data_IF_017477082363
#
_entry.id   IF_017477082363
#
_cell.length_a   1.000
_cell.length_b   1.000
_cell.length_c   1.000
_cell.angle_alpha   90.00
_cell.angle_beta   90.00
_cell.angle_gamma   90.00
#
_symmetry.space_group_name_H-M   'P 1'
#
loop_
_entity.id
_entity.type
_entity.pdbx_description
1 polymer ?
#
# COMPACT_ATOMS: atom_id res chain seq x y z
N UNK A 1 -23.98 5.80 -0.16
CA UNK A 1 -22.85 6.90 -0.42
C UNK A 1 -21.94 6.35 -1.68
N UNK A 2 -22.12 7.64 -2.51
CA UNK A 2 -21.22 6.83 -3.88
C UNK A 2 -19.57 6.80 -3.57
N UNK A 3 -19.11 5.17 -3.88
CA UNK A 3 -17.78 5.36 -3.59
C UNK A 3 -17.20 5.65 -5.19
N UNK A 4 -15.74 6.63 -4.80
CA UNK A 4 -15.19 7.04 -5.97
C UNK A 4 -14.21 5.97 -5.89
N UNK A 5 -13.95 5.11 -7.35
CA UNK A 5 -13.19 4.49 -7.54
C UNK A 5 -10.92 5.38 -7.14
N UNK A 6 -10.62 4.42 -6.72
CA UNK A 6 -9.07 5.03 -6.78
C UNK A 6 -8.34 4.40 -7.63
N UNK A 7 -8.22 5.13 -9.15
CA UNK A 7 -7.41 5.06 -9.89
C UNK A 7 -5.97 5.05 -9.59
N UNK A 8 -5.46 5.25 -8.85
CA UNK A 8 -4.06 5.68 -8.79
C UNK A 8 -3.16 3.96 -8.83
N UNK A 9 -3.81 3.16 -8.42
CA UNK A 9 -3.09 1.72 -8.22
C UNK A 9 -3.29 0.99 -9.84
N UNK A 10 -4.66 1.30 -10.19
CA UNK A 10 -4.42 0.61 -11.49
C UNK A 10 -3.97 1.65 -12.95
N UNK A 11 -3.61 2.89 -12.63
CA UNK A 11 -2.30 3.83 -13.27
C UNK A 11 -1.22 3.03 -13.34
N UNK A 12 -0.54 3.36 -12.28
CA UNK A 12 0.74 2.69 -11.86
C UNK A 12 0.91 1.33 -12.52
N UNK A 13 -0.12 0.29 -12.51
CA UNK A 13 -0.09 -1.22 -12.56
C UNK A 13 -0.11 -0.78 -14.73
N UNK A 14 -0.67 -0.01 -15.26
CA UNK A 14 -0.89 -0.07 -16.39
C UNK A 14 0.67 1.02 -17.20
N UNK A 15 1.47 1.56 -16.30
CA UNK A 15 2.37 2.68 -16.70
C UNK A 15 3.71 1.55 -16.28
N UNK A 16 3.59 0.49 -15.48
CA UNK A 16 4.48 -0.63 -15.22
C UNK A 16 5.06 -1.22 -16.46
N UNK A 17 6.49 -1.23 -16.30
CA UNK A 17 7.45 -2.41 -17.52
C UNK A 17 7.11 -3.80 -17.57
N UNK A 18 6.55 -4.18 -18.70
CA UNK A 18 5.57 -5.31 -19.33
C UNK A 18 6.23 -6.74 -18.82
N UNK A 19 7.87 -6.42 -18.27
CA UNK A 19 8.59 -7.44 -17.53
C UNK A 19 8.20 -7.70 -16.06
N UNK A 20 7.41 -7.01 -15.78
CA UNK A 20 7.20 -6.97 -13.95
C UNK A 20 5.53 -7.52 -14.11
N UNK A 21 5.48 -8.72 -13.41
CA UNK A 21 4.33 -9.63 -13.25
C UNK A 21 3.06 -8.41 -12.08
N UNK A 22 2.50 -8.02 -12.05
CA UNK A 22 1.48 -7.48 -11.24
C UNK A 22 0.19 -7.98 -10.93
N UNK A 23 -0.22 -8.21 -9.56
CA UNK A 23 -1.16 -8.37 -9.17
C UNK A 23 -1.77 -7.15 -8.39
N UNK A 24 -3.28 -6.64 -9.00
CA UNK A 24 -3.65 -5.58 -8.06
C UNK A 24 -5.54 -6.67 -7.15
N UNK A 25 -5.13 -5.86 -5.91
CA UNK A 25 -6.06 -6.36 -4.84
C UNK A 25 -6.79 -4.83 -4.84
N UNK A 26 -7.92 -4.70 -5.09
CA UNK A 26 -8.78 -3.95 -4.11
C UNK A 26 -10.17 -4.53 -2.63
N UNK A 27 -9.42 -3.94 -2.04
CA UNK A 27 -10.14 -3.94 -0.46
C UNK A 27 -11.47 -3.81 -0.22
N UNK A 28 -12.24 -2.96 -1.39
CA UNK A 28 -13.81 -2.67 -1.72
C UNK A 28 -14.57 -3.86 -2.20
N UNK A 29 -13.34 -4.68 -3.00
CA UNK A 29 -14.05 -6.00 -3.76
C UNK A 29 -13.61 -7.27 -3.24
N UNK A 30 -12.35 -6.91 -3.07
CA UNK A 30 -12.09 -8.56 -2.32
C UNK A 30 -11.21 -8.93 -1.19
N UNK A 31 -10.72 -9.57 -0.22
CA UNK A 31 -10.37 -9.65 0.79
C UNK A 31 -8.25 -9.34 0.15
N UNK A 32 -7.48 -8.94 1.26
CA UNK A 32 -6.30 -9.07 1.13
C UNK A 32 -5.48 -10.53 1.20
N UNK A 33 -5.14 -11.11 0.29
CA UNK A 33 -4.15 -12.51 0.02
C UNK A 33 -2.78 -11.98 0.96
N UNK A 34 -2.54 -12.23 2.16
CA UNK A 34 -1.27 -11.78 2.55
C UNK A 34 -0.12 -13.23 2.58
N UNK A 35 -0.80 -14.65 1.76
CA UNK A 35 0.07 -15.67 1.73
C UNK A 35 0.71 -15.89 0.04
N UNK A 36 0.04 -14.53 -0.98
CA UNK A 36 0.32 -14.45 -1.74
C UNK A 36 1.92 -14.02 -1.71
N UNK A 37 2.83 -14.63 -2.70
CA UNK A 37 3.94 -14.51 -3.05
C UNK A 37 4.02 -13.35 -3.91
N UNK A 38 4.93 -12.39 -3.45
CA UNK A 38 5.38 -11.21 -3.95
C UNK A 38 6.73 -10.44 -3.75
N UNK A 39 7.64 -10.43 -4.52
CA UNK A 39 8.84 -9.65 -3.75
C UNK A 39 8.72 -8.00 -3.74
N UNK A 40 8.16 -7.23 -4.11
CA UNK A 40 7.87 -6.14 -3.62
C UNK A 40 5.74 -6.06 -3.34
N UNK A 41 5.23 -5.42 -2.37
CA UNK A 41 3.96 -4.92 -1.88
C UNK A 41 3.84 -3.15 -2.06
N UNK A 42 3.43 -3.09 -2.77
CA UNK A 42 3.10 -1.48 -2.85
C UNK A 42 1.72 -0.90 -2.51
N UNK A 43 1.35 0.08 -1.81
CA UNK A 43 0.38 0.29 -0.66
C UNK A 43 -0.14 1.80 -0.89
N UNK A 44 -1.49 2.18 -1.23
CA UNK A 44 -1.91 3.38 -1.11
C UNK A 44 -2.25 3.75 -0.35
N UNK A 45 -1.87 4.99 0.84
CA UNK A 45 -2.16 5.13 1.66
C UNK A 45 -3.14 6.56 1.76
N UNK A 46 -4.17 6.46 1.79
CA UNK A 46 -4.76 7.76 2.17
C UNK A 46 -4.71 8.20 3.52
N UNK A 47 -5.27 9.54 4.28
CA UNK A 47 -5.13 9.99 5.78
C UNK A 47 -6.41 9.07 6.80
N UNK A 48 -7.68 9.20 6.05
CA UNK A 48 -8.63 8.74 6.84
C UNK A 48 -7.76 7.13 6.81
N UNK A 49 -7.70 6.07 6.39
CA UNK A 49 -7.02 4.24 6.17
C UNK A 49 -5.53 4.38 6.14
N UNK A 50 -4.68 5.59 7.07
CA UNK A 50 -3.32 5.52 7.79
C UNK A 50 -3.38 4.08 8.59
N UNK A 51 -4.14 4.09 9.79
CA UNK A 51 -4.12 3.08 10.61
C UNK A 51 -3.78 1.64 9.97
N UNK A 52 -4.59 1.37 9.02
CA UNK A 52 -5.27 0.31 8.58
C UNK A 52 -4.07 0.13 7.57
N UNK A 53 -3.35 0.56 7.31
CA UNK A 53 -2.52 0.89 5.62
C UNK A 53 -1.03 0.24 6.54
N UNK A 54 -0.76 0.48 7.88
CA UNK A 54 -0.02 0.50 8.94
C UNK A 54 0.21 -0.67 9.07
N UNK A 55 -0.84 -1.02 9.70
CA UNK A 55 -1.29 -2.46 9.78
C UNK A 55 -0.88 -4.01 8.72
N UNK A 56 -1.76 -3.20 7.85
CA UNK A 56 -1.13 -4.33 6.70
C UNK A 56 -0.26 -4.39 5.72
N UNK A 57 1.01 -2.84 6.28
CA UNK A 57 1.98 -3.36 5.41
C UNK A 57 3.17 -3.73 6.84
N UNK A 58 2.43 -3.99 8.11
CA UNK A 58 3.65 -4.65 9.02
C UNK A 58 3.62 -5.87 9.42
N UNK A 59 1.95 -6.71 8.27
CA UNK A 59 1.31 -8.26 8.66
C UNK A 59 2.43 -8.64 7.30
N UNK A 60 2.99 -7.98 5.95
CA UNK A 60 3.30 -8.35 5.49
C UNK A 60 4.77 -8.40 5.49
N UNK A 61 5.29 -7.43 6.27
CA UNK A 61 6.49 -6.92 6.60
C UNK A 61 7.43 -8.30 7.36
N UNK A 62 5.88 -8.66 8.42
CA UNK A 62 6.40 -10.30 9.52
C UNK A 62 6.40 -11.16 8.55
N UNK A 63 5.61 -11.02 7.32
CA UNK A 63 5.88 -12.73 6.16
C UNK A 63 7.27 -12.05 5.37
N UNK A 64 7.93 -11.42 6.06
CA UNK A 64 9.58 -11.28 4.77
C UNK A 64 9.11 -10.44 3.63
N UNK A 65 8.33 -9.42 3.07
CA UNK A 65 8.04 -8.93 2.43
C UNK A 65 8.30 -7.94 2.58
N UNK A 66 8.72 -7.14 1.00
CA UNK A 66 9.25 -6.19 0.50
C UNK A 66 7.91 -5.17 0.64
N UNK A 67 7.74 -3.70 1.17
CA UNK A 67 6.66 -2.90 1.76
C UNK A 67 6.99 -1.45 1.12
N UNK A 68 6.70 -0.47 0.11
CA UNK A 68 6.24 0.37 -0.23
C UNK A 68 4.85 1.20 0.06
N UNK A 69 4.94 2.37 0.71
CA UNK A 69 3.92 3.43 1.27
C UNK A 69 4.31 4.59 -0.09
N UNK A 70 2.73 4.74 -0.60
CA UNK A 70 2.37 6.27 -1.29
C UNK A 70 1.40 6.40 -1.29
N UNK A 71 0.73 7.41 -1.35
CA UNK A 71 -0.30 8.45 -1.73
C UNK A 71 -0.17 9.60 -0.93
N UNK A 72 -1.18 10.54 -0.68
CA UNK A 72 -1.29 11.67 -0.08
C UNK A 72 -0.50 12.04 1.45
N UNK A 73 -1.24 10.73 2.13
CA UNK A 73 -0.91 10.70 3.93
C UNK A 73 0.83 10.79 4.11
N UNK A 74 1.25 9.68 3.37
CA UNK A 74 2.87 9.29 3.46
C UNK A 74 3.31 9.98 2.84
N UNK A 75 3.13 11.14 1.77
CA UNK A 75 3.60 12.49 0.76
C UNK A 75 3.87 13.47 2.08
N UNK A 76 2.69 13.60 3.02
CA UNK A 76 2.91 14.92 3.94
C UNK A 76 2.98 14.43 5.01
N UNK A 77 3.14 13.17 5.24
CA UNK A 77 3.71 12.92 6.70
C UNK A 77 4.35 11.54 6.43
N UNK A 78 5.84 11.77 6.37
CA UNK A 78 6.02 10.43 5.63
C UNK A 78 6.53 9.45 6.99
N UNK A 79 6.72 8.07 7.11
CA UNK A 79 6.29 7.36 8.22
C UNK A 79 7.34 7.82 9.28
N UNK A 80 6.87 8.02 10.22
CA UNK A 80 7.47 8.66 11.68
C UNK A 80 8.20 7.33 12.15
N UNK A 81 9.89 7.65 12.67
CA UNK A 81 10.86 6.75 12.67
C UNK A 81 10.31 5.69 13.65
N UNK A 82 10.35 4.63 13.58
CA UNK A 82 9.73 3.51 14.76
C UNK A 82 10.29 3.88 15.79
N UNK A 83 11.51 4.40 15.70
CA UNK A 83 11.71 4.72 17.62
C UNK A 83 11.70 5.71 17.97
N UNK A 84 11.40 7.02 17.23
CA UNK A 84 10.76 8.37 17.66
C UNK A 84 9.71 9.15 17.54
N UNK A 85 8.60 8.20 17.10
CA UNK A 85 7.03 8.57 16.55
C UNK A 85 7.30 9.73 16.25
N UNK A 86 8.65 10.71 15.33
CA UNK A 86 8.08 12.06 14.89
C UNK A 86 8.43 11.33 13.60
N UNK A 87 7.55 12.94 12.71
CA UNK A 87 8.18 13.10 11.35
C UNK A 87 9.02 13.81 11.26
N UNK A 88 10.09 13.64 9.95
CA UNK A 88 11.46 14.76 10.21
C UNK A 88 11.27 16.05 10.29
#
# INVERSE_FOLDING_TARGET
MIQFPQLTMPLIAALTPEDVEIHHTDEIVEAVDFEREADLVAITCNTPAANHVYRLADEFRRRGRKVVLGGPHVTVLPDPDPETGRSR
#
